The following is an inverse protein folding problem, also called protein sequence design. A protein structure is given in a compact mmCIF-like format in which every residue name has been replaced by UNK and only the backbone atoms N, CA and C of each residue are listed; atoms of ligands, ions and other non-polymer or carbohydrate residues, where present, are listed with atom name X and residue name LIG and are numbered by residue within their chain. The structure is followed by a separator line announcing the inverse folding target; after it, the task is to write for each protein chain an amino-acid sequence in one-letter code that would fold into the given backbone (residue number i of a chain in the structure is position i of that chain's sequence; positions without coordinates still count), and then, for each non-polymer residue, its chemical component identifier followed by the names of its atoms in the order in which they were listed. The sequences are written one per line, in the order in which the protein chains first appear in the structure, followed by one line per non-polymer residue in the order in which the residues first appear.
data_IF_180648687169
#
_entry.id   IF_180648687169
#
_cell.length_a   1.000
_cell.length_b   1.000
_cell.length_c   1.000
_cell.angle_alpha   90.00
_cell.angle_beta   90.00
_cell.angle_gamma   90.00
#
_symmetry.space_group_name_H-M   'P 1'
#
loop_
_entity.id
_entity.type
_entity.pdbx_description
1 polymer ?
#
# COMPACT_ATOMS: atom_id res chain seq x y z
N UNK A 1 1.95 -5.73 13.87
CA UNK A 1 0.76 -5.13 12.70
C UNK A 1 -0.84 -4.91 13.19
N UNK A 2 -1.19 -4.06 12.75
CA UNK A 2 -2.97 -3.87 13.19
C UNK A 2 -3.50 -4.41 11.91
N UNK A 3 -3.16 -3.79 11.09
CA UNK A 3 -4.28 -3.72 9.52
C UNK A 3 -2.84 -4.48 8.39
N UNK A 4 -3.48 -5.15 7.10
CA UNK A 4 -2.48 -5.74 6.24
C UNK A 4 -3.55 -5.89 5.02
N UNK A 5 -2.78 -5.44 3.92
CA UNK A 5 -3.22 -5.84 2.65
C UNK A 5 -2.33 -7.25 2.11
N UNK A 6 -3.07 -8.31 1.34
CA UNK A 6 -1.93 -9.73 0.79
C UNK A 6 -2.64 -9.80 -0.10
N UNK A 7 -1.37 -10.34 -1.09
CA UNK A 7 -1.83 -11.37 -2.63
C UNK A 7 -1.11 -12.67 -2.29
N UNK A 8 -2.01 -13.51 -3.01
CA UNK A 8 -1.59 -14.90 -3.24
C UNK A 8 -0.92 -14.83 -4.51
N UNK A 9 0.42 -15.39 -4.65
CA UNK A 9 0.97 -15.08 -5.91
C UNK A 9 1.08 -16.42 -7.05
N UNK A 10 0.54 -17.70 -6.13
CA UNK A 10 0.73 -18.86 -6.57
C UNK A 10 1.85 -19.58 -5.52
N UNK A 11 1.50 -21.06 -5.86
CA UNK A 11 2.64 -22.20 -5.18
C UNK A 11 2.79 -21.95 -3.65
N UNK A 12 1.80 -21.12 -3.21
CA UNK A 12 2.03 -21.41 -1.48
C UNK A 12 2.59 -19.94 -1.59
N UNK A 13 3.06 -19.19 -2.22
CA UNK A 13 3.64 -17.94 -2.11
C UNK A 13 2.75 -16.85 -2.31
N UNK A 14 2.89 -15.96 -0.76
CA UNK A 14 2.11 -15.04 -0.32
C UNK A 14 2.70 -13.68 0.03
N UNK A 15 2.70 -12.43 -0.39
CA UNK A 15 3.28 -10.96 -0.14
C UNK A 15 2.37 -10.50 0.85
N UNK A 16 2.51 -9.62 1.62
CA UNK A 16 1.91 -8.82 2.31
C UNK A 16 2.12 -7.50 2.77
N UNK A 17 1.81 -6.24 2.53
CA UNK A 17 1.92 -4.85 3.14
C UNK A 17 1.16 -4.70 4.38
N UNK A 18 1.77 -3.73 5.63
CA UNK A 18 1.41 -3.73 6.72
C UNK A 18 0.98 -2.37 7.40
N UNK A 19 -0.04 -1.93 7.90
CA UNK A 19 -0.10 -0.41 8.60
C UNK A 19 1.24 -0.57 9.65
N UNK A 20 1.54 0.95 9.83
CA UNK A 20 2.49 0.89 10.84
C UNK A 20 1.81 1.73 11.57
N UNK A 21 1.62 1.47 13.30
CA UNK A 21 0.85 2.54 14.27
C UNK A 21 1.68 3.58 14.64
N UNK A 22 3.65 3.39 14.33
CA UNK A 22 4.41 4.44 14.73
C UNK A 22 3.97 5.63 14.25
N UNK A 23 3.74 6.84 14.81
CA UNK A 23 3.55 7.80 14.40
C UNK A 23 4.86 8.82 13.99
N UNK A 24 5.48 8.76 14.87
CA UNK A 24 6.61 9.74 15.72
C UNK A 24 7.53 9.38 14.10
N UNK A 25 8.23 9.90 13.96
CA UNK A 25 9.34 10.75 12.32
C UNK A 25 10.58 9.99 12.91
N UNK A 26 10.32 8.45 12.80
CA UNK A 26 11.71 7.44 13.25
C UNK A 26 12.05 6.37 12.88
N UNK A 27 13.02 5.83 12.38
CA UNK A 27 13.14 4.71 11.83
C UNK A 27 12.23 3.31 11.68
N UNK A 28 11.46 3.57 13.36
CA UNK A 28 10.57 2.38 13.41
C UNK A 28 8.94 2.76 12.90
N UNK A 29 8.91 4.58 12.10
CA UNK A 29 7.39 4.53 11.39
C UNK A 29 8.25 3.99 9.87
N UNK A 30 7.94 2.85 9.45
CA UNK A 30 8.07 2.18 8.20
C UNK A 30 7.09 1.00 7.67
N UNK A 31 6.34 0.83 7.00
CA UNK A 31 5.35 -0.89 7.09
C UNK A 31 6.41 -2.09 7.12
N UNK A 32 5.66 -2.42 7.63
CA UNK A 32 5.98 -4.06 7.21
C UNK A 32 5.81 -4.60 5.80
N UNK A 33 6.50 -5.65 5.31
CA UNK A 33 6.58 -6.92 4.31
C UNK A 33 6.44 -7.87 4.90
N UNK A 34 5.64 -8.91 4.94
CA UNK A 34 5.08 -10.32 4.75
C UNK A 34 5.55 -10.90 4.27
N UNK A 35 5.90 -11.78 4.08
CA UNK A 35 6.63 -13.18 3.05
C UNK A 35 6.17 -14.76 3.55
N UNK A 36 5.43 -14.91 3.06
CA UNK A 36 5.25 -16.72 3.38
C UNK A 36 5.50 -17.40 1.65
N UNK A 37 6.05 -18.75 1.80
CA UNK A 37 5.88 -19.76 0.79
C UNK A 37 5.28 -20.97 0.80
N UNK A 38 4.72 -21.14 1.97
CA UNK A 38 3.76 -22.27 2.40
C UNK A 38 2.64 -21.93 2.84
N UNK A 39 1.63 -21.67 2.18
CA UNK A 39 0.28 -21.02 2.19
C UNK A 39 0.09 -20.75 3.66
N UNK A 40 0.75 -19.66 3.81
CA UNK A 40 0.54 -18.76 5.02
C UNK A 40 0.66 -19.71 6.56
N UNK A 41 1.67 -21.29 6.44
CA UNK A 41 2.06 -21.57 7.34
C UNK A 41 2.50 -20.80 8.51
N UNK A 42 4.09 -20.59 7.48
CA UNK A 42 5.13 -19.64 8.51
C UNK A 42 5.51 -18.20 7.36
N UNK A 43 5.70 -17.70 7.85
CA UNK A 43 5.95 -16.12 7.97
C UNK A 43 7.25 -15.17 8.37
N UNK A 44 8.00 -14.80 7.10
CA UNK A 44 9.10 -13.90 7.61
C UNK A 44 8.11 -12.43 7.57
N UNK A 45 8.72 -11.72 8.60
CA UNK A 45 8.00 -10.41 8.96
C UNK A 45 9.27 -9.44 8.72
N UNK A 46 9.44 -8.52 7.83
CA UNK A 46 10.44 -7.50 7.80
C UNK A 46 9.97 -5.81 7.43
N UNK A 47 11.21 -4.83 7.74
CA UNK A 47 10.64 -3.48 7.92
C UNK A 47 10.93 -3.55 6.55
N UNK A 48 10.53 -2.35 5.86
CA UNK A 48 10.19 -1.88 4.79
C UNK A 48 11.18 -0.45 4.69
N UNK A 49 11.46 0.17 3.73
CA UNK A 49 11.99 1.67 3.99
C UNK A 49 10.86 2.70 3.33
N UNK A 50 9.49 2.06 3.50
CA UNK A 50 8.19 3.06 2.98
C UNK A 50 7.68 3.48 4.64
N UNK A 51 8.57 5.00 5.05
CA UNK A 51 8.24 5.70 5.97
C UNK A 51 7.57 6.45 5.99
N UNK A 52 6.82 7.33 5.05
CA UNK A 52 6.23 8.18 4.09
C UNK A 52 4.94 8.04 4.29
N UNK A 53 4.32 7.38 5.52
CA UNK A 53 2.85 7.18 5.72
C UNK A 53 2.60 6.97 7.30
N UNK A 54 1.24 7.32 7.68
CA UNK A 54 0.84 7.45 9.06
C UNK A 54 -0.18 7.10 9.13
N UNK A 55 -0.46 5.85 10.09
CA UNK A 55 -1.72 4.84 10.43
C UNK A 55 -2.50 4.62 9.74
N UNK A 56 -2.02 3.92 8.30
CA UNK A 56 -2.88 4.26 7.13
C UNK A 56 -2.90 2.75 6.58
N UNK A 57 -3.85 1.79 6.27
CA UNK A 57 -4.44 0.62 5.78
C UNK A 57 -3.64 0.51 4.11
N UNK A 58 -2.88 0.14 3.98
CA UNK A 58 -2.25 -0.24 2.45
C UNK A 58 -3.33 -1.33 1.84
N UNK A 59 -3.79 -1.25 0.19
CA UNK A 59 -4.37 -1.81 -0.50
C UNK A 59 -3.45 -2.23 -1.95
N UNK A 60 -2.95 -3.22 -1.93
CA UNK A 60 -2.08 -4.20 -2.94
C UNK A 60 -2.95 -4.33 -4.26
N UNK A 61 -2.31 -4.33 -5.28
CA UNK A 61 -2.64 -4.68 -6.50
C UNK A 61 -1.75 -5.68 -6.96
N UNK A 62 -1.52 -6.54 -7.89
CA UNK A 62 -0.66 -7.43 -8.00
C UNK A 62 -0.69 -7.80 -9.80
N UNK A 63 -0.43 -7.15 -10.60
CA UNK A 63 -0.80 -7.53 -12.12
C UNK A 63 0.23 -8.84 -12.59
N UNK A 64 -0.24 -10.32 -12.43
CA UNK A 64 0.54 -11.36 -13.26
C UNK A 64 1.66 -11.17 -14.62
N UNK A 65 0.76 -10.29 -15.42
CA UNK A 65 1.41 -10.23 -16.76
C UNK A 65 2.41 -9.46 -16.74
N UNK A 66 2.64 -8.23 -16.21
CA UNK A 66 3.84 -7.48 -15.99
C UNK A 66 4.71 -7.73 -15.21
N UNK A 67 4.46 -8.74 -14.06
CA UNK A 67 4.83 -9.12 -12.47
C UNK A 67 4.87 -7.65 -11.78
N UNK A 68 4.26 -6.58 -12.03
CA UNK A 68 4.45 -5.31 -11.76
C UNK A 68 3.39 -6.05 -9.84
N UNK A 69 4.00 -5.04 -8.79
CA UNK A 69 3.26 -4.93 -7.79
C UNK A 69 3.03 -3.47 -7.53
N UNK A 70 1.71 -3.29 -6.69
CA UNK A 70 1.05 -2.05 -6.62
C UNK A 70 1.07 -1.71 -5.22
N UNK A 71 1.64 -0.95 -4.39
CA UNK A 71 0.99 -0.74 -2.84
C UNK A 71 0.48 0.65 -2.56
N UNK A 72 -0.96 0.90 -3.06
CA UNK A 72 -1.18 2.02 -2.51
C UNK A 72 -1.58 2.45 -0.46
N UNK A 73 -1.23 3.74 -0.42
CA UNK A 73 -1.56 4.17 0.88
C UNK A 73 -1.68 5.76 1.05
N UNK A 74 -3.11 5.70 1.92
CA UNK A 74 -3.27 7.33 2.20
C UNK A 74 -2.00 7.93 3.18
N UNK A 75 -1.32 8.86 2.82
CA UNK A 75 -0.63 9.69 4.13
C UNK A 75 -1.46 10.40 5.22
N UNK A 76 -2.15 10.03 5.77
CA UNK A 76 -2.74 11.09 7.05
C UNK A 76 -2.14 12.03 7.69
N UNK A 77 -2.47 13.10 7.39
CA UNK A 77 -1.96 14.87 8.29
C UNK A 77 -1.61 15.70 6.70
N UNK A 78 -1.26 14.38 5.82
CA UNK A 78 -0.68 14.92 4.70
C UNK A 78 -1.76 15.46 3.40
N UNK A 79 -2.97 14.61 3.34
CA UNK A 79 -4.08 14.80 2.73
C UNK A 79 -3.86 14.11 0.90
N UNK A 80 -2.72 12.84 0.78
CA UNK A 80 -2.62 12.44 0.05
C UNK A 80 -2.47 10.73 -0.45
N UNK A 81 -3.09 10.26 -1.53
CA UNK A 81 -2.91 9.35 -1.51
C UNK A 81 -1.75 9.24 -2.81
N UNK A 82 -0.80 8.30 -2.31
CA UNK A 82 0.21 7.93 -2.72
C UNK A 82 -0.02 6.38 -3.21
N UNK A 83 1.53 6.20 -4.29
CA UNK A 83 1.11 4.35 -4.67
C UNK A 83 3.09 4.52 -4.98
N UNK A 84 3.37 2.82 -4.86
CA UNK A 84 4.61 2.54 -5.34
C UNK A 84 4.20 1.23 -6.10
N UNK A 85 5.33 1.57 -7.30
CA UNK A 85 4.96 0.51 -8.39
C UNK A 85 6.58 -0.31 -8.25
N UNK A 86 6.70 -1.49 -8.36
CA UNK A 86 7.75 -2.40 -8.28
C UNK A 86 7.84 -4.10 -8.79
N UNK A 87 8.72 -4.34 -9.48
CA UNK A 87 8.84 -5.55 -9.72
C UNK A 87 8.72 -6.39 -8.57
N UNK A 88 7.75 -7.28 -8.39
CA UNK A 88 7.69 -8.71 -7.51
C UNK A 88 9.15 -9.11 -6.99
N UNK A 89 9.91 -9.33 -7.77
CA UNK A 89 10.85 -10.21 -7.57
C UNK A 89 12.05 -9.45 -7.26
N UNK A 90 12.49 -8.43 -7.62
CA UNK A 90 12.79 -6.93 -7.04
C UNK A 90 12.88 -6.62 -5.55
N UNK A 91 11.49 -6.47 -4.81
CA UNK A 91 11.65 -7.13 -3.53
C UNK A 91 11.39 -8.23 -2.84
N UNK A 92 10.78 -9.28 -3.66
CA UNK A 92 11.44 -10.34 -2.75
C UNK A 92 12.66 -10.42 -2.28
N UNK A 93 12.21 -10.89 -0.79
CA UNK A 93 13.65 -10.90 0.50
C UNK A 93 14.57 -9.67 0.43
N UNK A 94 13.75 -8.67 -0.35
CA UNK A 94 14.85 -7.33 -0.32
C UNK A 94 14.07 -5.86 -0.15
N UNK A 95 13.26 -6.23 1.27
CA UNK A 95 11.83 -5.00 1.91
C UNK A 95 12.60 -3.79 1.60
N UNK A 96 13.13 -3.71 1.63
CA UNK A 96 14.23 -1.97 1.61
C UNK A 96 14.62 -1.60 0.14
N UNK A 97 14.24 -1.96 -0.98
CA UNK A 97 13.88 -1.84 -2.66
C UNK A 97 13.11 -1.38 -3.28
N UNK A 98 11.75 -0.90 -1.99
CA UNK A 98 10.92 -0.03 -2.54
C UNK A 98 11.07 1.23 -3.50
N UNK A 99 10.29 1.65 -4.79
CA UNK A 99 11.08 2.82 -4.88
C UNK A 99 10.39 3.92 -4.73
N UNK A 100 10.89 5.39 -4.91
CA UNK A 100 9.97 6.69 -4.63
C UNK A 100 8.77 6.42 -4.53
N UNK A 101 7.37 7.22 -4.28
CA UNK A 101 6.25 7.05 -4.25
C UNK A 101 6.13 8.04 -5.26
N UNK A 102 4.85 7.31 -6.40
CA UNK A 102 3.39 8.50 -6.97
C UNK A 102 2.74 9.04 -6.69
N UNK A 103 2.30 10.43 -6.35
CA UNK A 103 1.11 11.15 -6.06
C UNK A 103 -0.37 11.04 -6.96
N UNK A 104 -0.89 9.95 -6.56
CA UNK A 104 -1.96 9.48 -7.17
C UNK A 104 -3.18 10.68 -7.08
N UNK A 105 -3.27 11.12 -5.93
CA UNK A 105 -4.79 11.64 -5.49
C UNK A 105 -4.48 12.16 -4.29
N UNK A 106 -5.37 13.48 -4.30
CA UNK A 106 -5.56 14.67 -2.56
C UNK A 106 -6.92 14.36 -2.34
N UNK A 107 -6.55 14.61 -0.62
CA UNK A 107 -7.96 14.20 -0.25
C UNK A 107 -7.69 15.47 1.09
N UNK A 108 -8.86 15.75 2.36
CA UNK A 108 -7.99 16.21 3.33
C UNK A 108 -6.84 15.54 4.04
N UNK A 109 -6.92 16.55 4.77
CA UNK A 109 -5.55 16.58 5.44
C UNK A 109 -5.91 16.58 7.23
N UNK A 110 -7.18 16.05 7.40
CA UNK A 110 -7.48 16.57 8.36
C UNK A 110 -6.94 14.43 9.05
N UNK A 111 -6.11 14.39 10.00
CA UNK A 111 -5.53 12.76 10.34
C UNK A 111 -6.78 11.67 9.99
N UNK A 112 -7.09 11.16 11.37
CA UNK A 112 -8.06 10.10 11.06
C UNK A 112 -8.93 9.98 10.58
N UNK A 113 -9.56 11.23 9.76
CA UNK A 113 -10.83 12.01 9.55
C UNK A 113 -10.75 11.71 7.72
N UNK A 114 -9.38 11.42 7.62
CA UNK A 114 -9.16 10.46 6.42
C UNK A 114 -8.08 9.47 5.90
N UNK A 115 -8.34 9.13 4.98
CA UNK A 115 -7.05 7.95 4.36
C UNK A 115 -8.10 6.29 4.71
N UNK A 116 -7.13 5.19 4.75
CA UNK A 116 -7.54 3.97 4.15
C UNK A 116 -7.49 4.10 2.90
N UNK A 117 -7.14 3.12 1.79
CA UNK A 117 -8.04 3.05 0.58
C UNK A 117 -8.09 1.38 0.08
N UNK A 118 -8.84 1.29 -0.24
CA UNK A 118 -9.24 0.24 -1.04
C UNK A 118 -9.22 -0.23 -2.73
N UNK A 119 -8.23 -0.29 -3.13
CA UNK A 119 -8.01 -0.72 -4.84
C UNK A 119 -8.16 -2.08 -5.21
N UNK A 120 -9.15 -1.74 -6.53
CA UNK A 120 -10.04 -3.23 -7.44
C UNK A 120 -9.11 -2.65 -8.60
N UNK A 121 -8.43 -3.98 -9.26
CA UNK A 121 -7.92 -3.78 -10.89
C UNK A 121 -9.09 -3.60 -11.72
N UNK A 122 -9.58 -3.27 -12.95
CA UNK A 122 -10.27 -3.81 -13.91
C UNK A 122 -9.38 -3.11 -15.13
N UNK A 123 -9.39 -4.21 -16.16
CA UNK A 123 -8.13 -3.82 -16.87
C UNK A 123 -6.42 -2.93 -16.29
N UNK A 124 -6.27 -2.05 -17.07
CA UNK A 124 -5.18 -1.57 -17.00
C UNK A 124 -5.91 0.33 -15.95
N UNK A 125 -6.83 0.26 -15.59
CA UNK A 125 -7.34 1.19 -14.58
C UNK A 125 -7.33 0.06 -12.87
N UNK A 126 -6.81 1.06 -12.07
CA UNK A 126 -7.14 0.96 -10.57
C UNK A 126 -8.12 1.79 -10.22
N UNK A 127 -9.39 1.37 -9.40
CA UNK A 127 -10.31 2.17 -8.84
C UNK A 127 -9.57 2.10 -7.45
N UNK A 128 -9.43 3.45 -7.27
CA UNK A 128 -8.69 4.02 -5.66
C UNK A 128 -10.31 4.53 -4.80
N UNK A 129 -10.64 3.66 -4.00
CA UNK A 129 -11.82 4.13 -2.60
C UNK A 129 -10.84 4.19 -1.35
N UNK A 130 -11.07 5.81 -1.05
CA UNK A 130 -10.38 6.29 -0.13
C UNK A 130 -11.41 7.07 1.07
N UNK A 131 -11.57 7.30 1.88
CA UNK A 131 -12.57 8.41 2.89
C UNK A 131 -11.50 9.56 3.04
N UNK A 132 -12.30 10.27 2.82
CA UNK A 132 -11.59 12.15 3.45
C UNK A 132 -12.67 13.32 3.59
N UNK A 133 -12.35 13.37 5.04
CA UNK A 133 -13.10 14.47 5.66
C UNK A 133 -12.77 15.31 6.67
N UNK A 134 -13.63 15.16 7.68
CA UNK A 134 -13.51 16.18 8.93
C UNK A 134 -14.18 15.66 10.11
N UNK A 135 -14.14 16.33 11.13
CA UNK A 135 -14.54 15.03 12.72
C UNK A 135 -16.12 15.10 12.31
N UNK A 136 -16.93 15.88 11.38
CA UNK A 136 -18.41 16.53 11.06
C UNK A 136 -18.97 15.51 9.94
N UNK A 137 -17.80 15.85 8.86
CA UNK A 137 -18.40 15.51 6.93
C UNK A 137 -17.18 14.15 7.09
N UNK A 138 -17.77 13.48 6.30
CA UNK A 138 -16.60 12.28 5.41
C UNK A 138 -17.12 12.54 4.28
N UNK A 139 -16.84 12.20 3.24
CA UNK A 139 -16.54 11.52 1.70
C UNK A 139 -15.93 10.56 1.72
N UNK A 140 -16.42 9.42 0.65
CA UNK A 140 -15.73 8.28 -0.27
C UNK A 140 -15.17 8.89 -1.61
N UNK A 141 -14.12 9.17 -1.76
CA UNK A 141 -13.87 9.46 -2.95
C UNK A 141 -13.18 8.34 -3.40
N UNK A 142 -14.00 8.16 -4.78
CA UNK A 142 -13.50 7.43 -5.87
C UNK A 142 -12.51 7.59 -6.96
N UNK A 143 -11.46 7.36 -7.03
CA UNK A 143 -10.05 7.88 -8.00
C UNK A 143 -9.54 6.67 -9.53
N UNK A 144 -9.96 6.91 -10.41
CA UNK A 144 -9.34 6.24 -11.29
C UNK A 144 -7.32 6.39 -11.05
N UNK A 145 -7.00 5.59 -11.15
CA UNK A 145 -5.55 5.53 -11.58
C UNK A 145 -5.08 4.46 -12.53
N UNK A 146 -4.31 4.93 -13.40
CA UNK A 146 -3.74 4.21 -14.77
C UNK A 146 -2.72 3.19 -13.76
N UNK A 147 -2.66 2.06 -14.56
CA UNK A 147 -1.28 1.19 -14.25
C UNK A 147 -0.25 1.48 -14.72
N UNK A 148 1.03 1.16 -14.47
CA UNK A 148 2.16 1.11 -14.95
C UNK A 148 2.10 0.51 -15.93
N UNK A 149 2.55 1.13 -17.41
CA UNK A 149 2.86 0.22 -18.72
C UNK A 149 3.81 -0.22 -18.24
N UNK A 150 4.28 -1.45 -18.71
CA UNK A 150 5.56 -2.32 -18.97
C UNK A 150 6.72 -1.05 -19.69
N UNK A 151 8.00 -0.81 -19.42
CA UNK A 151 8.58 -0.02 -20.09
C UNK A 151 9.77 -1.45 -20.49
#
# INVERSE_FOLDING_TARGET
PTEQCGIYLGDGRIIAITRCEVCDDCPQRRQFQLQSNDFGKTWRKMRTNIGDVKISTPSLVYDATTGLLYNYYYHRGMGVLKRRVVSLEKIWDHPTDWPDFELVATGSANDHHAGNVNVIAAGDIHYCAYYSGDENNTAVVMFPAEGAKAT
#
